data_IF_736994970609
#
_entry.id   IF_736994970609
#
_cell.length_a   1.000
_cell.length_b   1.000
_cell.length_c   1.000
_cell.angle_alpha   90.00
_cell.angle_beta   90.00
_cell.angle_gamma   90.00
#
_symmetry.space_group_name_H-M   'P 1'
#
loop_
_entity.id
_entity.type
_entity.pdbx_description
1 polymer ?
#
# COMPACT_ATOMS: atom_id res chain seq x y z
N UNK A 1 42.16 -28.06 59.54
CA UNK A 1 42.87 -27.90 58.89
C UNK A 1 42.84 -28.22 57.55
N UNK A 2 42.63 -27.20 55.94
CA UNK A 2 42.59 -25.79 56.47
C UNK A 2 41.46 -25.25 55.29
N UNK A 3 40.68 -24.18 55.47
CA UNK A 3 39.75 -23.42 54.83
C UNK A 3 39.34 -23.86 53.33
N UNK A 4 38.23 -23.90 53.29
CA UNK A 4 37.41 -22.79 52.23
C UNK A 4 38.13 -21.78 51.65
N UNK A 5 38.54 -22.65 50.03
CA UNK A 5 38.65 -21.21 48.97
C UNK A 5 36.83 -21.30 48.06
N UNK A 6 36.49 -19.58 48.33
CA UNK A 6 35.92 -19.48 47.51
C UNK A 6 36.38 -19.08 45.87
N UNK A 7 35.53 -19.75 44.83
CA UNK A 7 35.53 -19.54 43.71
C UNK A 7 34.02 -18.85 43.04
N UNK A 8 34.39 -17.32 42.86
CA UNK A 8 33.41 -16.38 42.48
C UNK A 8 33.20 -16.87 41.11
N UNK A 9 31.77 -17.81 41.27
CA UNK A 9 30.56 -17.98 39.90
C UNK A 9 30.98 -16.67 39.09
N UNK A 10 31.73 -15.79 38.46
CA UNK A 10 31.36 -15.52 37.37
C UNK A 10 30.27 -15.36 36.54
N UNK A 11 28.94 -14.68 36.94
CA UNK A 11 27.41 -14.67 36.60
C UNK A 11 27.77 -14.23 34.73
N UNK A 12 28.29 -14.91 33.81
CA UNK A 12 28.11 -14.10 32.65
C UNK A 12 26.24 -13.62 31.84
N UNK A 13 26.22 -12.38 32.28
CA UNK A 13 25.28 -11.41 32.16
C UNK A 13 24.86 -11.61 30.75
N UNK A 14 24.22 -12.87 30.29
CA UNK A 14 23.64 -13.47 29.19
C UNK A 14 22.12 -12.30 28.58
N UNK A 15 22.92 -11.67 28.14
CA UNK A 15 22.66 -10.20 26.82
C UNK A 15 21.88 -10.71 25.96
N UNK A 16 20.51 -11.13 26.12
CA UNK A 16 19.62 -11.73 25.42
C UNK A 16 19.55 -10.15 24.60
N UNK A 17 19.88 -10.04 23.61
CA UNK A 17 19.36 -8.88 22.66
C UNK A 17 18.40 -9.79 21.80
N UNK A 18 17.58 -9.59 22.61
CA UNK A 18 15.77 -9.86 21.28
C UNK A 18 15.77 -9.36 20.39
N UNK A 19 16.13 -10.19 19.25
CA UNK A 19 16.09 -9.99 17.42
C UNK A 19 14.95 -9.93 17.47
N UNK A 20 14.17 -8.77 17.29
CA UNK A 20 12.67 -8.32 16.90
C UNK A 20 12.46 -9.19 15.79
N UNK A 21 12.86 -10.49 15.15
CA UNK A 21 12.34 -11.25 14.15
C UNK A 21 10.76 -10.67 13.81
N UNK A 22 10.49 -9.47 13.07
CA UNK A 22 8.60 -9.36 12.20
C UNK A 22 8.59 -10.89 11.52
N UNK A 23 8.01 -11.82 12.67
CA UNK A 23 7.42 -12.76 11.61
C UNK A 23 6.06 -12.59 10.98
N UNK A 24 5.75 -12.59 10.11
CA UNK A 24 4.91 -12.41 9.14
C UNK A 24 4.13 -13.55 8.81
N UNK A 25 2.77 -13.87 9.46
CA UNK A 25 2.40 -15.07 9.03
C UNK A 25 1.89 -15.05 7.54
N UNK A 26 2.01 -16.56 7.10
CA UNK A 26 1.40 -16.89 6.21
C UNK A 26 1.66 -16.55 4.53
N UNK A 27 2.65 -16.10 3.87
CA UNK A 27 2.42 -15.99 2.72
C UNK A 27 3.58 -17.00 1.87
N UNK A 28 3.04 -18.40 1.79
CA UNK A 28 3.70 -19.59 0.90
C UNK A 28 4.19 -18.68 -0.35
N UNK A 29 4.27 -17.69 -0.73
CA UNK A 29 4.66 -16.65 -1.89
C UNK A 29 5.32 -15.58 -2.14
N UNK A 30 5.78 -15.06 -0.22
CA UNK A 30 6.70 -14.21 -1.09
C UNK A 30 7.83 -13.85 -1.46
N UNK A 31 7.81 -13.88 -3.26
CA UNK A 31 9.10 -13.91 -3.90
C UNK A 31 9.88 -13.11 -3.32
N UNK A 32 11.07 -12.74 -3.25
CA UNK A 32 11.73 -11.96 -2.70
C UNK A 32 11.95 -11.41 -4.03
N UNK A 33 11.25 -10.28 -3.54
CA UNK A 33 10.73 -9.04 -4.82
C UNK A 33 11.99 -8.47 -4.81
N UNK A 34 12.90 -8.62 -5.84
CA UNK A 34 14.61 -8.03 -6.07
C UNK A 34 14.34 -6.04 -6.58
N UNK A 35 13.39 -6.13 -7.70
CA UNK A 35 12.87 -5.20 -7.88
C UNK A 35 11.22 -5.02 -8.39
N UNK A 36 10.68 -3.71 -8.46
CA UNK A 36 9.49 -3.74 -9.08
C UNK A 36 9.00 -4.31 -10.74
N UNK A 37 8.62 -4.77 -10.77
CA UNK A 37 8.55 -5.69 -12.19
C UNK A 37 6.69 -4.93 -12.62
N UNK A 38 7.12 -3.55 -13.26
CA UNK A 38 6.87 -2.47 -13.93
C UNK A 38 6.30 -3.10 -15.04
N UNK A 39 4.48 -3.42 -15.32
CA UNK A 39 4.35 -3.60 -16.49
C UNK A 39 4.20 -2.58 -17.37
N UNK A 40 4.13 -2.82 -18.70
CA UNK A 40 3.49 -1.52 -19.46
C UNK A 40 2.36 -0.48 -19.28
N UNK A 41 2.94 0.46 -19.52
CA UNK A 41 1.38 1.59 -18.88
C UNK A 41 0.57 1.89 -20.20
N UNK A 42 -0.34 2.14 -19.92
CA UNK A 42 -1.58 2.64 -20.89
C UNK A 42 -1.11 3.61 -21.61
N UNK A 43 -1.02 3.80 -23.23
CA UNK A 43 -0.69 4.68 -23.68
C UNK A 43 -1.57 5.99 -23.77
N UNK A 44 -1.32 7.40 -24.43
CA UNK A 44 -2.12 8.55 -23.69
C UNK A 44 -2.56 8.78 -22.87
N UNK A 45 -1.87 8.42 -21.46
CA UNK A 45 -2.70 8.60 -20.88
C UNK A 45 -2.51 10.06 -20.42
N UNK A 46 -3.86 10.30 -19.81
CA UNK A 46 -4.41 11.61 -19.04
C UNK A 46 -4.51 12.39 -17.70
N UNK A 47 -3.35 12.03 -17.31
CA UNK A 47 -2.91 12.51 -15.51
C UNK A 47 -3.61 13.66 -15.23
N UNK A 48 -4.44 14.51 -16.06
CA UNK A 48 -5.13 15.67 -15.45
C UNK A 48 -6.41 14.98 -14.94
N UNK A 49 -6.74 14.41 -15.92
CA UNK A 49 -8.65 13.28 -15.57
C UNK A 49 -8.45 12.11 -14.56
N UNK A 50 -7.21 11.82 -14.72
CA UNK A 50 -6.89 10.28 -13.45
C UNK A 50 -7.21 11.13 -12.08
N UNK A 51 -6.23 12.50 -12.08
CA UNK A 51 -5.86 12.74 -10.93
C UNK A 51 -6.85 14.22 -10.16
N UNK A 52 -8.04 14.02 -10.67
CA UNK A 52 -9.01 14.48 -10.42
C UNK A 52 -9.57 13.47 -9.04
N UNK A 53 -10.24 14.10 -8.23
CA UNK A 53 -11.44 13.37 -6.72
C UNK A 53 -10.93 12.17 -6.14
N UNK A 54 -11.54 11.21 -5.87
CA UNK A 54 -10.96 10.05 -5.43
C UNK A 54 -11.48 8.73 -6.11
N UNK A 55 -10.71 7.88 -5.85
CA UNK A 55 -10.70 6.19 -6.49
C UNK A 55 -11.45 5.01 -5.26
N UNK A 56 -11.46 4.49 -5.21
CA UNK A 56 -11.86 3.31 -4.46
C UNK A 56 -11.62 2.25 -4.84
N UNK A 57 -10.77 1.41 -3.65
CA UNK A 57 -9.84 -0.02 -4.74
C UNK A 57 -11.78 -0.70 -4.27
N UNK A 58 -12.04 -1.61 -5.33
CA UNK A 58 -13.12 -3.12 -5.64
C UNK A 58 -12.54 -4.27 -5.30
N UNK A 59 -11.12 -4.30 -6.31
CA UNK A 59 -10.39 -5.52 -6.24
C UNK A 59 -9.07 -5.41 -6.02
N UNK A 60 -8.63 -6.03 -5.24
CA UNK A 60 -7.11 -6.01 -4.92
C UNK A 60 -6.71 -7.87 -5.32
N UNK A 61 -5.58 -7.74 -6.22
CA UNK A 61 -4.61 -9.39 -6.48
C UNK A 61 -3.91 -10.12 -4.80
N UNK A 62 -3.54 -8.98 -3.86
CA UNK A 62 -3.02 -9.25 -2.85
C UNK A 62 -3.38 -8.35 -1.93
N UNK A 63 -3.25 -9.28 -0.26
CA UNK A 63 -3.66 -8.09 0.74
C UNK A 63 -5.27 -8.68 1.43
N UNK A 64 -5.51 -8.27 2.47
CA UNK A 64 -6.39 -8.11 3.35
C UNK A 64 -7.76 -7.38 2.89
N UNK A 65 -8.95 -7.42 3.68
CA UNK A 65 -10.15 -6.85 3.54
C UNK A 65 -10.20 -5.23 3.86
N UNK A 66 -8.92 -4.73 4.13
CA UNK A 66 -8.84 -3.20 4.61
C UNK A 66 -8.00 -2.72 3.41
N UNK A 67 -7.26 -3.57 2.45
CA UNK A 67 -6.96 -3.18 1.16
C UNK A 67 -8.07 -2.89 0.51
N UNK A 68 -9.35 -3.82 0.30
CA UNK A 68 -10.25 -3.50 -0.46
C UNK A 68 -10.88 -1.93 -0.38
N UNK A 69 -11.10 -1.55 1.39
CA UNK A 69 -11.41 -0.65 1.36
C UNK A 69 -10.87 0.41 1.67
N UNK A 70 -9.52 0.64 1.02
CA UNK A 70 -8.87 2.31 0.68
C UNK A 70 -9.66 2.75 -0.09
N UNK A 71 -9.28 3.89 -0.10
CA UNK A 71 -9.61 5.23 -0.87
C UNK A 71 -8.31 5.48 -1.41
N UNK A 72 -8.13 6.28 -2.35
CA UNK A 72 -6.88 6.93 -2.70
C UNK A 72 -7.78 8.70 -3.65
N UNK A 73 -7.91 9.62 -2.13
CA UNK A 73 -7.63 10.97 -2.75
C UNK A 73 -6.51 11.74 -3.97
N UNK A 74 -7.24 12.01 -5.10
CA UNK A 74 -6.00 12.60 -6.17
C UNK A 74 -6.31 13.86 -6.31
N UNK A 75 -5.09 14.22 -6.44
CA UNK A 75 -5.25 16.03 -7.13
C UNK A 75 -3.51 16.20 -7.68
N UNK A 76 -3.76 17.41 -9.05
CA UNK A 76 -2.67 17.90 -10.04
C UNK A 76 -3.06 19.70 -9.30
N UNK A 77 -1.94 20.04 -8.93
CA UNK A 77 -2.55 21.27 -8.53
C UNK A 77 -0.71 22.05 -9.66
N UNK A 78 -0.50 22.69 -10.54
CA UNK A 78 0.65 22.75 -11.50
C UNK A 78 0.98 21.44 -11.70
N UNK A 79 2.31 21.14 -11.29
CA UNK A 79 3.10 19.80 -11.52
C UNK A 79 2.87 19.20 -10.19
N UNK A 80 2.65 19.28 -9.00
CA UNK A 80 2.32 18.57 -8.35
C UNK A 80 1.52 17.91 -7.97
N UNK A 81 1.73 16.82 -8.12
CA UNK A 81 0.69 15.16 -7.53
C UNK A 81 0.55 14.81 -6.13
N UNK A 82 -0.64 14.56 -5.60
CA UNK A 82 -0.86 14.47 -4.68
C UNK A 82 -1.83 13.04 -4.70
N UNK A 83 -1.51 12.04 -3.90
CA UNK A 83 -2.27 11.10 -3.65
C UNK A 83 -2.52 10.92 -1.65
N UNK A 84 -3.65 10.38 -1.54
CA UNK A 84 -3.44 10.10 -0.44
C UNK A 84 -4.09 8.98 -0.04
N UNK A 85 -3.74 7.98 0.56
CA UNK A 85 -4.57 6.74 1.18
C UNK A 85 -4.89 6.14 2.42
N UNK A 86 -5.74 7.38 3.45
CA UNK A 86 -5.77 7.09 4.47
C UNK A 86 -7.13 5.68 4.32
N UNK A 87 -6.83 4.91 5.75
CA UNK A 87 -7.54 3.39 5.86
C UNK A 87 -6.96 3.12 6.86
N UNK A 88 -7.65 1.70 7.05
CA UNK A 88 -6.93 0.80 8.08
C UNK A 88 -5.69 -0.10 7.23
N UNK A 89 -4.54 -0.15 8.01
CA UNK A 89 -3.81 -0.84 7.44
C UNK A 89 -3.01 -1.73 8.48
N UNK A 90 -3.09 -3.49 8.40
CA UNK A 90 -2.63 -4.21 9.17
C UNK A 90 -0.88 -3.61 8.79
N UNK A 91 -0.57 -3.63 10.47
CA UNK A 91 1.14 -3.17 11.03
C UNK A 91 1.68 -4.50 11.08
N UNK A 92 0.86 -5.30 12.09
CA UNK A 92 1.03 -7.07 12.23
C UNK A 92 -0.03 -7.63 11.82
N UNK A 93 0.43 -8.83 12.51
CA UNK A 93 -0.85 -9.90 12.20
C UNK A 93 -2.25 -9.82 13.25
N UNK A 94 -1.96 -8.96 14.23
CA UNK A 94 -2.93 -8.74 15.18
C UNK A 94 -3.66 -7.37 15.34
N UNK A 95 -2.45 -6.46 14.35
CA UNK A 95 -2.94 -4.77 15.05
C UNK A 95 -3.21 -4.30 13.63
N UNK A 96 -4.55 -3.71 13.61
CA UNK A 96 -4.68 -2.67 12.47
C UNK A 96 -5.29 -1.52 12.85
N UNK A 97 -4.05 -0.63 12.23
CA UNK A 97 -4.82 0.55 12.83
C UNK A 97 -4.88 1.55 11.82
N UNK A 98 -6.07 2.60 12.33
CA UNK A 98 -6.25 3.65 11.09
C UNK A 98 -4.95 4.64 11.05
N UNK A 99 -4.31 4.73 9.63
CA UNK A 99 -3.22 5.65 9.50
C UNK A 99 -3.47 6.81 8.03
N UNK A 100 -2.72 7.68 7.71
CA UNK A 100 -2.99 8.72 7.29
C UNK A 100 -1.65 8.24 6.27
N UNK A 101 -2.10 8.47 5.23
CA UNK A 101 -0.95 8.28 3.96
C UNK A 101 -1.17 9.10 3.25
N UNK A 102 0.25 10.57 2.72
CA UNK A 102 0.10 11.11 2.19
C UNK A 102 1.25 10.94 1.54
N UNK A 103 1.09 11.04 -0.10
CA UNK A 103 2.01 11.06 -1.04
C UNK A 103 2.21 12.41 -1.53
N UNK A 104 3.04 12.85 -2.56
CA UNK A 104 3.82 13.95 -3.01
C UNK A 104 4.65 13.52 -4.31
N UNK A 105 4.70 13.71 -5.14
CA UNK A 105 5.31 13.39 -6.65
C UNK A 105 5.33 14.91 -7.48
N UNK A 106 5.83 14.89 -8.58
CA UNK A 106 6.23 16.18 -9.69
C UNK A 106 5.63 15.17 -10.91
N UNK A 107 4.34 15.94 -11.92
CA UNK A 107 4.44 15.20 -12.68
C UNK A 107 5.78 15.15 -14.13
N UNK A 108 6.10 13.88 -14.32
CA UNK A 108 7.30 14.08 -14.83
C UNK A 108 6.72 14.79 -16.75
N UNK A 109 7.84 15.27 -17.04
CA UNK A 109 7.53 16.69 -18.27
C UNK A 109 8.11 15.49 -19.27
N UNK A 110 8.35 14.08 -19.31
CA UNK A 110 8.37 13.25 -20.23
C UNK A 110 6.86 12.56 -20.62
N UNK A 111 5.92 12.80 -20.91
CA UNK A 111 4.66 12.82 -21.92
C UNK A 111 4.42 11.30 -21.69
N UNK A 112 2.91 10.98 -21.13
CA UNK A 112 1.99 10.14 -21.84
C UNK A 112 1.80 8.43 -20.62
N UNK A 113 3.44 8.04 -20.22
CA UNK A 113 3.94 6.69 -19.71
C UNK A 113 3.23 6.33 -18.76
N UNK A 114 1.92 6.64 -18.42
CA UNK A 114 0.95 6.16 -17.22
C UNK A 114 1.49 5.76 -16.17
N UNK A 115 2.91 6.73 -15.48
CA UNK A 115 3.82 6.30 -14.44
C UNK A 115 3.87 7.17 -13.77
N UNK A 116 3.49 6.64 -12.13
CA UNK A 116 3.73 7.96 -10.94
C UNK A 116 4.79 7.57 -10.10
N UNK A 117 5.75 8.46 -10.15
CA UNK A 117 6.60 7.87 -8.67
C UNK A 117 6.39 9.06 -7.06
N UNK A 118 5.88 8.48 -6.09
CA UNK A 118 5.87 9.63 -4.87
C UNK A 118 6.13 8.73 -3.60
N UNK A 119 6.86 10.08 -3.25
CA UNK A 119 7.39 10.02 -1.64
C UNK A 119 6.32 9.98 -0.69
N UNK A 120 6.19 8.89 -0.18
CA UNK A 120 5.08 9.20 0.92
C UNK A 120 5.74 9.25 2.49
N UNK A 121 4.82 9.71 3.32
CA UNK A 121 4.49 9.10 4.45
C UNK A 121 3.13 9.14 5.06
N UNK A 122 3.63 7.50 6.49
CA UNK A 122 2.17 7.43 6.97
C UNK A 122 2.27 7.71 8.50
N UNK A 123 1.44 8.13 8.75
CA UNK A 123 1.38 8.72 10.33
C UNK A 123 -0.46 8.36 10.82
N UNK A 124 -0.24 7.53 12.24
CA UNK A 124 -1.28 6.78 12.95
C UNK A 124 -1.26 7.71 14.73
N UNK A 125 -2.19 8.04 15.43
CA UNK A 125 -2.20 7.89 16.76
C UNK A 125 -1.10 7.02 17.36
N UNK A 126 -1.61 5.29 17.10
CA UNK A 126 -0.79 4.68 17.70
C UNK A 126 0.04 3.94 17.39
N UNK A 127 1.27 5.02 15.72
CA UNK A 127 2.13 4.30 15.37
C UNK A 127 3.27 4.97 16.08
N UNK A 128 4.14 4.63 16.32
CA UNK A 128 5.19 5.21 17.33
C UNK A 128 6.23 6.39 16.35
N UNK A 129 6.25 6.03 14.99
CA UNK A 129 6.80 6.74 14.20
C UNK A 129 6.35 7.20 12.84
N UNK A 130 6.69 8.37 12.31
CA UNK A 130 6.52 8.05 10.52
C UNK A 130 7.16 7.67 9.99
N UNK A 131 6.31 6.48 8.90
CA UNK A 131 7.01 5.30 8.37
C UNK A 131 7.36 6.80 6.51
N UNK A 132 8.22 6.63 6.36
CA UNK A 132 8.56 6.94 4.83
C UNK A 132 8.39 5.62 4.09
N UNK A 133 7.88 6.03 2.86
CA UNK A 133 8.41 5.24 1.65
C UNK A 133 7.74 5.44 0.04
N UNK A 134 8.75 5.44 -0.55
CA UNK A 134 8.37 5.21 -1.85
C UNK A 134 7.37 4.47 -2.37
N UNK A 135 6.11 5.33 -3.21
CA UNK A 135 5.29 4.54 -3.98
C UNK A 135 5.28 4.76 -5.74
N UNK A 136 5.41 3.89 -6.13
CA UNK A 136 5.41 3.59 -8.07
C UNK A 136 4.32 3.24 -7.92
N UNK A 137 3.74 4.20 -9.32
CA UNK A 137 2.11 4.00 -9.73
C UNK A 137 2.21 3.47 -11.43
N UNK A 138 1.93 2.53 -11.98
CA UNK A 138 1.98 2.44 -13.35
C UNK A 138 0.17 2.19 -13.75
N UNK A 139 -0.77 2.64 -14.19
CA UNK A 139 -1.82 3.08 -14.78
C UNK A 139 -1.95 1.99 -15.93
N UNK A 140 -2.81 1.08 -15.66
CA UNK A 140 -2.44 -0.16 -17.27
C UNK A 140 -3.77 0.00 -17.80
N UNK A 141 -4.85 0.72 -17.02
CA UNK A 141 -6.08 0.78 -18.24
C UNK A 141 -7.25 2.16 -17.18
N UNK A 142 -7.70 2.99 -17.93
CA UNK A 142 -8.90 3.76 -17.17
C UNK A 142 -9.47 4.21 -18.60
N UNK A 143 -11.05 4.79 -18.00
CA UNK A 143 -11.67 5.46 -18.85
C UNK A 143 -11.87 6.90 -18.07
N UNK A 144 -11.35 6.93 -17.04
CA UNK A 144 -10.95 8.16 -16.28
C UNK A 144 -12.39 8.67 -15.38
N UNK A 145 -13.50 8.01 -15.74
CA UNK A 145 -14.99 8.22 -15.10
C UNK A 145 -15.40 7.19 -14.32
N UNK A 146 -15.09 5.73 -14.24
CA UNK A 146 -15.53 4.51 -13.94
C UNK A 146 -14.59 4.06 -13.04
N UNK A 147 -13.62 3.34 -14.12
CA UNK A 147 -12.36 2.52 -13.21
C UNK A 147 -11.27 2.78 -13.62
N UNK A 148 -10.16 2.11 -13.24
CA UNK A 148 -8.89 2.38 -13.27
C UNK A 148 -8.43 1.23 -13.18
N UNK A 149 -7.23 0.10 -14.27
CA UNK A 149 -6.75 -0.94 -13.42
C UNK A 149 -5.07 -0.12 -13.18
N UNK A 150 -4.53 -0.67 -11.76
CA UNK A 150 -3.27 0.24 -11.42
C UNK A 150 -2.51 -0.70 -11.07
N UNK A 151 -1.04 -1.03 -11.48
CA UNK A 151 -0.32 -1.52 -10.62
C UNK A 151 0.20 -0.68 -9.51
N UNK A 152 0.45 -1.08 -8.65
CA UNK A 152 1.57 -0.45 -7.59
C UNK A 152 2.66 -0.59 -6.98
N UNK A 153 3.73 -0.28 -6.73
CA UNK A 153 4.91 -0.76 -5.90
C UNK A 153 5.08 0.05 -5.07
N UNK A 154 5.52 -0.61 -3.45
CA UNK A 154 5.75 0.19 -2.39
C UNK A 154 6.96 0.04 -2.31
N UNK A 155 7.97 1.04 -1.55
CA UNK A 155 9.22 0.72 -1.36
C UNK A 155 9.70 0.88 0.06
N UNK A 156 9.53 0.45 0.85
CA UNK A 156 10.20 0.69 2.36
C UNK A 156 12.06 0.57 2.30
N UNK A 157 12.47 2.03 2.99
CA UNK A 157 13.94 1.68 3.09
C UNK A 157 13.79 0.95 4.56
N UNK A 158 14.95 0.11 4.74
CA UNK A 158 15.55 -0.22 5.54
C UNK A 158 16.63 -0.06 5.84
N UNK A 159 17.47 -0.86 7.06
CA UNK A 159 18.56 -0.48 7.39
C UNK A 159 19.60 -1.09 6.61
N UNK A 160 19.41 -2.79 6.10
CA UNK A 160 20.19 -3.41 5.66
C UNK A 160 19.53 -3.51 3.99
N UNK A 161 18.53 -2.60 3.47
CA UNK A 161 18.00 -3.04 2.06
C UNK A 161 16.72 -2.27 1.96
N UNK A 162 15.99 -2.83 1.00
CA UNK A 162 15.00 -2.34 0.57
C UNK A 162 13.87 -3.36 0.47
N UNK A 163 12.39 -3.20 1.56
CA UNK A 163 11.37 -3.65 0.98
C UNK A 163 10.41 -3.90 0.39
N UNK A 164 9.90 -4.48 -0.66
CA UNK A 164 9.24 -3.97 -1.98
C UNK A 164 8.02 -4.99 -1.94
N UNK A 165 6.60 -4.34 -1.49
CA UNK A 165 5.59 -4.63 -2.38
C UNK A 165 5.18 -4.27 -3.37
N UNK A 166 4.62 -5.37 -4.08
CA UNK A 166 3.58 -4.76 -5.08
C UNK A 166 1.92 -5.57 -5.19
N UNK A 167 1.09 -4.88 -5.70
CA UNK A 167 -0.26 -5.48 -6.46
C UNK A 167 -0.94 -4.88 -7.37
N UNK A 168 -1.85 -5.55 -7.62
CA UNK A 168 -2.76 -4.77 -8.43
C UNK A 168 -4.02 -4.77 -8.35
N UNK A 169 -4.39 -3.27 -8.62
CA UNK A 169 -5.79 -2.96 -8.03
C UNK A 169 -6.89 -2.33 -9.14
N UNK A 170 -7.95 -2.81 -8.86
CA UNK A 170 -9.17 -2.14 -9.46
C UNK A 170 -9.88 -1.26 -9.14
N UNK A 171 -9.99 -0.02 -9.47
CA UNK A 171 -10.08 1.10 -8.72
C UNK A 171 -11.43 1.71 -8.95
N UNK A 172 -12.65 2.39 -8.79
CA UNK A 172 -14.01 2.86 -9.24
C UNK A 172 -13.83 4.15 -8.79
N UNK A 173 -14.92 4.82 -9.36
CA UNK A 173 -15.39 5.90 -8.90
C UNK A 173 -16.12 5.93 -7.70
N UNK A 174 -16.64 5.20 -7.51
CA UNK A 174 -17.95 4.69 -6.75
C UNK A 174 -17.73 3.50 -5.86
N UNK A 175 -17.57 3.72 -4.24
CA UNK A 175 -17.64 2.44 -3.47
C UNK A 175 -18.55 1.51 -3.45
N UNK A 176 -19.63 1.34 -4.32
CA UNK A 176 -20.51 -0.05 -4.38
C UNK A 176 -20.22 0.81 -6.35
N UNK A 177 -19.72 -0.51 -6.87
CA UNK A 177 -20.33 -1.46 -8.28
C UNK A 177 -21.94 -1.94 -7.52
N UNK A 178 -22.69 -0.99 -8.59
CA UNK A 178 -24.12 -1.90 -9.09
C UNK A 178 -24.37 -2.68 -9.94
N UNK A 179 -23.26 -1.92 -11.61
CA UNK A 179 -23.77 -2.91 -12.58
C UNK A 179 -22.56 -3.94 -12.92
N UNK A 180 -22.12 -4.49 -14.03
CA UNK A 180 -21.50 -5.13 -14.76
C UNK A 180 -20.22 -4.49 -14.78
N UNK A 181 -18.54 -5.53 -14.31
CA UNK A 181 -18.15 -4.54 -14.40
C UNK A 181 -17.49 -4.37 -16.22
N UNK A 182 -16.69 -3.04 -16.18
CA UNK A 182 -16.55 -2.79 -17.33
C UNK A 182 -15.46 -3.74 -18.07
N UNK A 183 -15.96 -4.50 -19.32
CA UNK A 183 -14.83 -5.86 -19.71
C UNK A 183 -13.92 -5.33 -20.27
N UNK A 184 -13.40 -4.12 -20.07
CA UNK A 184 -11.72 -3.89 -20.47
C UNK A 184 -11.34 -4.04 -19.06
N UNK A 185 -11.49 -3.98 -18.00
CA UNK A 185 -10.96 -4.65 -16.79
C UNK A 185 -10.62 -6.59 -17.07
N UNK A 186 -11.25 -6.82 -17.21
CA UNK A 186 -10.57 -8.66 -17.17
C UNK A 186 -9.97 -8.63 -18.69
N UNK A 187 -9.88 -7.64 -19.86
CA UNK A 187 -8.74 -7.58 -21.06
C UNK A 187 -7.72 -7.30 -20.49
N UNK A 188 -7.61 -6.23 -19.49
CA UNK A 188 -6.40 -5.49 -19.05
C UNK A 188 -5.90 -6.55 -18.38
N UNK A 189 -6.23 -7.50 -17.40
CA UNK A 189 -5.46 -8.43 -16.76
C UNK A 189 -4.74 -9.81 -17.26
N UNK A 190 -6.07 -10.01 -17.73
CA UNK A 190 -5.79 -11.41 -18.95
C UNK A 190 -4.13 -11.20 -19.70
N UNK A 191 -4.16 -9.74 -19.95
CA UNK A 191 -2.86 -9.49 -20.79
C UNK A 191 -1.56 -9.55 -20.09
N UNK A 192 -2.14 -9.81 -18.78
CA UNK A 192 -0.66 -9.60 -17.52
C UNK A 192 -0.82 -10.97 -16.92
N UNK A 193 -1.53 -12.19 -17.43
CA UNK A 193 -1.55 -13.83 -17.40
C UNK A 193 -2.07 -13.86 -15.80
N UNK A 194 -3.48 -12.61 -15.58
CA UNK A 194 -4.16 -12.59 -13.93
C UNK A 194 -5.66 -12.62 -14.29
N UNK A 195 -6.36 -13.27 -13.90
CA UNK A 195 -8.13 -13.91 -13.43
C UNK A 195 -8.19 -12.64 -13.06
N UNK A 196 -9.64 -11.90 -13.28
CA UNK A 196 -10.27 -11.32 -12.20
C UNK A 196 -10.44 -12.24 -11.03
N UNK A 197 -11.37 -13.21 -10.78
CA UNK A 197 -11.82 -13.90 -10.01
C UNK A 197 -10.50 -14.44 -8.71
N UNK A 198 -9.33 -13.97 -9.19
CA UNK A 198 -8.10 -14.18 -7.99
C UNK A 198 -8.27 -13.10 -7.23
N UNK A 199 -8.76 -11.96 -7.95
CA UNK A 199 -8.85 -10.55 -6.90
C UNK A 199 -9.73 -10.99 -5.66
N UNK A 200 -9.78 -10.43 -4.71
CA UNK A 200 -10.09 -10.02 -3.89
C UNK A 200 -11.31 -8.97 -3.98
N UNK A 201 -12.54 -9.48 -3.87
CA UNK A 201 -13.34 -8.60 -3.77
C UNK A 201 -14.13 -7.18 -2.64
N UNK A 202 -14.20 -6.60 -3.05
CA UNK A 202 -14.91 -5.03 -2.48
C UNK A 202 -16.32 -5.94 -1.51
N UNK A 203 -17.04 -6.69 -2.55
CA UNK A 203 -18.24 -6.83 -2.42
C UNK A 203 -18.97 -8.08 -1.26
N UNK A 204 -19.30 -7.69 -0.87
CA UNK A 204 -19.60 -7.98 1.10
C UNK A 204 -18.59 -7.37 2.14
N UNK A 205 -17.72 -7.11 1.98
CA UNK A 205 -16.82 -6.42 2.68
C UNK A 205 -17.28 -5.16 3.77
N UNK A 206 -17.42 -5.20 4.81
CA UNK A 206 -17.97 -4.40 5.65
C UNK A 206 -16.88 -3.23 6.23
N UNK A 207 -16.49 -2.07 5.19
CA UNK A 207 -15.35 -1.14 5.72
C UNK A 207 -15.50 -0.56 6.73
N UNK A 208 -15.01 -0.13 7.71
CA UNK A 208 -14.62 0.60 8.95
C UNK A 208 -14.92 1.88 8.22
N UNK A 209 -15.37 2.90 9.34
CA UNK A 209 -15.40 4.28 9.00
C UNK A 209 -14.13 4.91 9.46
N UNK A 210 -13.65 5.79 9.14
CA UNK A 210 -12.73 7.06 9.78
C UNK A 210 -12.98 7.57 10.56
N UNK A 211 -11.97 7.49 11.86
CA UNK A 211 -12.49 7.48 12.92
C UNK A 211 -12.89 9.09 13.24
N UNK A 212 -13.78 9.53 13.99
CA UNK A 212 -14.03 10.59 14.53
C UNK A 212 -12.93 11.59 15.27
N UNK A 213 -12.51 12.73 14.79
CA UNK A 213 -11.54 13.37 15.24
C UNK A 213 -12.20 14.06 16.41
N UNK A 214 -12.07 13.65 17.68
CA UNK A 214 -12.30 14.32 19.24
C UNK A 214 -12.32 15.69 18.74
N UNK A 215 -13.05 16.36 19.14
CA UNK A 215 -12.64 18.37 18.82
C UNK A 215 -12.55 18.03 20.58
N UNK A 216 -11.69 18.73 20.27
CA UNK A 216 -10.34 19.11 21.80
C UNK A 216 -11.67 20.87 21.61
N UNK A 217 -12.92 20.80 23.35
CA UNK A 217 -12.97 21.79 23.31
C UNK A 217 -12.49 22.91 23.59
N UNK A 218 -11.70 23.89 23.07
CA UNK A 218 -10.84 24.96 23.52
C UNK A 218 -12.13 25.87 24.33
#
# INVERSE_FOLDING_TARGET
MVFCLCSLIRIFGVTFFGILTFAFADATDLKDLKDCRHPRPMSNFDSKNFLTSTWYVTHALLGSNSTVCRRYKTSLTGDTIKLDGDGYYTISEDLTLFTKVRCKGLKNKTEHCGKLSLACKQTGEELERTIKFELDVTILETDYTKFAVMYRCVKFPLETGILIEDNVLVLHRTYTIKNELDPKISETLEKQELDLDEFRSRKGVKCQRRPKKNKVKK
#
